data_IF_557202274052
#
_entry.id   IF_557202274052
#
_cell.length_a   1.000
_cell.length_b   1.000
_cell.length_c   1.000
_cell.angle_alpha   90.00
_cell.angle_beta   90.00
_cell.angle_gamma   90.00
#
_symmetry.space_group_name_H-M   'P 1'
#
loop_
_entity.id
_entity.type
_entity.pdbx_description
1 polymer ?
#
# COMPACT_ATOMS: atom_id res chain seq x y z
N UNK A 1 13.47 -20.73 -2.11
CA UNK A 1 13.75 -19.56 -3.03
C UNK A 1 13.37 -19.81 -4.43
N UNK A 2 12.66 -18.26 -5.33
CA UNK A 2 12.77 -18.63 -6.36
C UNK A 2 12.94 -17.45 -7.62
N UNK A 3 13.04 -17.43 -8.75
CA UNK A 3 13.80 -16.38 -9.62
C UNK A 3 12.27 -16.43 -10.58
N UNK A 4 11.86 -14.85 -10.42
CA UNK A 4 11.13 -14.51 -12.00
C UNK A 4 11.37 -14.62 -13.05
N UNK A 5 10.51 -14.68 -14.10
CA UNK A 5 11.03 -14.52 -15.13
C UNK A 5 11.83 -13.79 -15.79
N UNK A 6 11.43 -12.68 -15.00
CA UNK A 6 12.52 -11.06 -15.42
C UNK A 6 13.58 -11.40 -14.29
N UNK A 7 13.96 -12.50 -13.72
CA UNK A 7 15.26 -12.55 -13.29
C UNK A 7 15.38 -11.59 -11.96
N UNK A 8 13.97 -11.60 -11.35
CA UNK A 8 13.97 -11.29 -9.66
C UNK A 8 14.15 -12.11 -8.67
N UNK A 9 15.01 -11.85 -7.47
CA UNK A 9 14.53 -12.85 -6.24
C UNK A 9 13.14 -12.90 -5.53
N UNK A 10 12.94 -14.14 -5.51
CA UNK A 10 12.10 -14.60 -5.17
C UNK A 10 12.01 -15.12 -3.58
N UNK A 11 11.06 -15.04 -2.56
CA UNK A 11 10.83 -16.03 -1.62
C UNK A 11 9.69 -16.19 -1.62
N UNK A 12 9.38 -17.45 -1.01
CA UNK A 12 8.16 -18.00 -0.86
C UNK A 12 7.73 -18.36 0.91
N UNK A 13 6.94 -17.67 1.62
CA UNK A 13 6.75 -18.48 2.77
C UNK A 13 5.61 -18.94 3.04
N UNK A 14 5.38 -19.87 3.93
CA UNK A 14 4.07 -20.68 4.25
C UNK A 14 3.56 -19.68 5.50
N UNK A 15 2.61 -19.28 5.88
CA UNK A 15 2.07 -18.70 7.19
C UNK A 15 0.78 -19.35 8.27
N UNK A 16 0.99 -19.06 8.94
CA UNK A 16 0.05 -20.29 9.60
C UNK A 16 -1.40 -20.17 9.97
N UNK A 17 -1.18 -18.74 9.43
CA UNK A 17 -2.94 -17.83 9.57
C UNK A 17 -3.24 -17.12 8.23
N UNK A 18 -4.48 -17.55 7.35
CA UNK A 18 -4.77 -16.82 6.61
C UNK A 18 -5.44 -15.78 6.46
N UNK A 19 -5.16 -14.96 7.27
CA UNK A 19 -6.22 -13.28 7.65
C UNK A 19 -5.84 -12.73 6.26
N UNK A 20 -6.87 -12.30 5.85
CA UNK A 20 -6.90 -11.18 4.57
C UNK A 20 -6.19 -10.17 4.92
N UNK A 21 -5.04 -10.04 4.50
CA UNK A 21 -3.94 -9.02 4.20
C UNK A 21 -3.47 -8.15 2.92
N UNK A 22 -3.73 -6.64 3.18
CA UNK A 22 -3.49 -6.22 1.56
C UNK A 22 -1.93 -6.19 1.35
N UNK A 23 -1.79 -6.77 0.44
CA UNK A 23 -0.52 -7.00 -0.28
C UNK A 23 0.70 -5.18 -0.02
N UNK A 24 1.73 -5.41 -0.16
CA UNK A 24 2.69 -4.50 -0.23
C UNK A 24 3.04 -4.58 -1.73
N UNK A 25 3.04 -3.27 -2.10
CA UNK A 25 3.75 -2.47 -3.17
C UNK A 25 4.91 -1.21 -3.17
N UNK A 26 5.74 -1.81 -3.05
CA UNK A 26 6.56 -0.33 -2.75
C UNK A 26 7.52 -0.61 -4.51
N UNK A 27 8.25 0.71 -4.32
CA UNK A 27 9.05 0.89 -5.51
C UNK A 27 10.07 -0.38 -5.97
N UNK A 28 10.52 -0.96 -5.43
CA UNK A 28 11.48 -2.32 -5.25
C UNK A 28 10.71 -3.30 -4.55
N UNK A 29 10.30 -3.14 -3.85
CA UNK A 29 9.78 -4.92 -2.98
C UNK A 29 8.23 -4.71 -3.31
N UNK A 30 8.15 -5.86 -3.47
CA UNK A 30 6.47 -6.17 -3.19
C UNK A 30 6.32 -8.08 -2.74
N UNK A 31 5.26 -7.40 -1.67
CA UNK A 31 4.92 -8.59 -0.56
C UNK A 31 3.39 -9.16 -1.14
N UNK A 32 3.37 -10.30 -1.38
CA UNK A 32 1.70 -10.42 -2.07
C UNK A 32 1.15 -11.69 -0.95
N UNK A 33 0.56 -11.61 -0.30
CA UNK A 33 -0.31 -12.32 1.18
C UNK A 33 -1.21 -13.75 0.66
N UNK A 34 -1.25 -14.53 0.94
CA UNK A 34 -2.12 -15.44 1.07
C UNK A 34 -2.05 -15.94 -0.85
N UNK A 35 -1.24 -16.11 -1.39
CA UNK A 35 -1.06 -16.44 -3.02
C UNK A 35 -0.90 -17.79 -3.34
N UNK A 36 -2.42 -18.54 -3.95
CA UNK A 36 -2.25 -19.86 -4.36
C UNK A 36 -1.30 -19.70 -4.77
N UNK A 37 0.00 -21.31 -4.64
CA UNK A 37 0.86 -21.47 -5.65
C UNK A 37 1.28 -22.69 -5.74
N UNK A 38 1.65 -23.13 -6.83
CA UNK A 38 1.53 -24.71 -7.29
C UNK A 38 3.33 -25.03 -7.92
N UNK A 39 3.81 -25.12 -6.10
CA UNK A 39 5.48 -25.06 -6.55
C UNK A 39 6.00 -26.61 -7.19
N UNK A 40 6.73 -26.78 -8.20
CA UNK A 40 7.74 -27.99 -7.91
C UNK A 40 9.06 -28.06 -7.63
N UNK A 41 9.14 -28.54 -6.49
CA UNK A 41 10.31 -29.03 -6.05
C UNK A 41 11.30 -29.72 -7.21
N UNK A 42 12.66 -29.60 -6.96
CA UNK A 42 14.01 -30.02 -7.53
C UNK A 42 13.64 -31.58 -7.53
N UNK A 43 13.10 -32.40 -6.96
CA UNK A 43 12.93 -33.90 -6.80
C UNK A 43 11.74 -34.25 -7.61
N UNK A 44 10.87 -33.30 -8.05
CA UNK A 44 9.43 -33.50 -9.13
C UNK A 44 8.30 -33.40 -8.53
N UNK A 45 8.25 -33.25 -7.12
CA UNK A 45 6.93 -33.36 -6.81
C UNK A 45 6.48 -31.83 -6.86
N UNK A 46 5.45 -32.15 -7.15
CA UNK A 46 4.53 -30.59 -6.92
C UNK A 46 3.40 -30.49 -5.69
N UNK A 47 3.84 -29.13 -4.89
CA UNK A 47 3.26 -28.73 -3.56
C UNK A 47 2.23 -27.62 -4.16
N UNK A 48 0.49 -27.73 -4.12
CA UNK A 48 0.09 -27.03 -4.20
C UNK A 48 -0.69 -26.00 -2.50
N UNK A 49 -0.33 -25.13 -1.97
CA UNK A 49 -0.29 -24.35 -1.01
C UNK A 49 -0.60 -22.58 -0.83
N UNK A 50 -0.77 -22.36 -0.17
CA UNK A 50 -0.83 -20.52 -0.26
C UNK A 50 0.69 -20.57 0.31
N UNK A 51 1.08 -19.41 -0.08
CA UNK A 51 2.08 -18.53 0.40
C UNK A 51 2.21 -16.89 0.84
N UNK A 52 3.16 -16.29 1.25
CA UNK A 52 3.10 -15.12 1.07
C UNK A 52 4.34 -14.82 0.32
N UNK A 53 4.08 -14.40 -1.04
CA UNK A 53 5.26 -13.90 -2.16
C UNK A 53 6.27 -12.79 -0.91
N UNK A 54 7.63 -12.79 -1.19
CA UNK A 54 8.14 -11.24 -1.55
C UNK A 54 9.60 -11.62 -2.41
N UNK A 55 9.61 -10.62 -3.49
CA UNK A 55 9.72 -9.85 -4.36
C UNK A 55 10.58 -8.99 -4.52
N UNK A 56 11.67 -9.02 -4.40
CA UNK A 56 12.51 -7.36 -4.94
C UNK A 56 12.18 -7.42 -6.49
N UNK A 57 11.91 -6.15 -7.38
CA UNK A 57 11.93 -5.90 -8.15
C UNK A 57 13.35 -4.67 -9.14
N UNK A 58 14.37 -5.74 -8.29
CA UNK A 58 15.72 -5.06 -9.52
C UNK A 58 16.73 -5.97 -9.76
N UNK A 59 17.46 -5.41 -10.68
CA UNK A 59 18.44 -6.34 -11.03
C UNK A 59 19.72 -6.15 -10.66
N UNK A 60 19.80 -5.06 -10.53
CA UNK A 60 20.77 -4.56 -9.88
C UNK A 60 22.02 -5.53 -8.60
N UNK A 61 22.69 -5.92 -8.95
CA UNK A 61 23.50 -7.68 -8.66
C UNK A 61 23.77 -7.14 -6.86
N UNK A 62 24.50 -6.28 -6.97
CA UNK A 62 24.32 -5.16 -4.83
C UNK A 62 23.30 -5.44 -4.25
N UNK A 63 22.50 -5.04 -4.78
CA UNK A 63 20.91 -4.93 -4.20
C UNK A 63 20.57 -6.20 -3.80
N UNK A 64 20.42 -7.34 -5.03
CA UNK A 64 19.87 -8.70 -4.66
C UNK A 64 20.36 -9.51 -3.86
N UNK A 65 21.71 -9.42 -4.21
CA UNK A 65 22.68 -9.91 -2.76
C UNK A 65 22.44 -9.11 -1.26
N UNK A 66 22.40 -8.00 -0.93
CA UNK A 66 21.53 -7.50 0.34
C UNK A 66 20.24 -8.00 1.05
N UNK A 67 19.65 -8.08 -0.38
CA UNK A 67 18.26 -7.88 -0.27
C UNK A 67 18.01 -9.96 0.47
N UNK A 68 18.88 -10.74 -0.34
CA UNK A 68 18.96 -12.51 0.09
C UNK A 68 19.49 -12.22 1.07
N UNK A 69 20.65 -11.84 1.65
CA UNK A 69 21.54 -11.85 2.69
C UNK A 69 20.14 -12.03 4.03
N UNK A 70 19.65 -10.24 3.79
CA UNK A 70 18.48 -9.72 5.14
C UNK A 70 17.31 -10.38 5.15
N UNK A 71 16.92 -11.01 3.85
CA UNK A 71 15.85 -12.22 3.58
C UNK A 71 15.91 -13.29 4.47
N UNK A 72 16.73 -13.89 4.22
CA UNK A 72 17.51 -15.01 4.70
C UNK A 72 17.85 -15.00 6.44
N UNK A 73 18.32 -13.73 6.79
CA UNK A 73 18.42 -13.76 8.17
C UNK A 73 16.87 -13.43 8.65
N UNK A 74 16.35 -12.56 8.50
CA UNK A 74 14.78 -12.60 8.68
C UNK A 74 14.43 -13.63 9.02
N UNK A 75 14.01 -14.71 7.79
CA UNK A 75 13.34 -15.80 8.03
C UNK A 75 13.92 -17.05 8.83
N UNK A 76 15.17 -16.71 9.04
CA UNK A 76 15.84 -18.21 10.25
C UNK A 76 15.28 -17.39 11.82
N UNK A 77 15.15 -15.90 11.75
CA UNK A 77 14.70 -15.27 13.38
C UNK A 77 13.07 -15.89 13.56
N UNK A 78 12.62 -15.83 12.27
CA UNK A 78 10.85 -16.29 12.37
C UNK A 78 10.73 -17.84 12.87
N UNK A 79 9.38 -18.06 13.57
CA UNK A 79 9.30 -19.96 13.57
C UNK A 79 9.28 -20.34 12.17
N UNK A 80 8.95 -21.44 11.64
CA UNK A 80 9.09 -22.16 10.41
C UNK A 80 7.78 -21.75 9.85
N UNK A 81 6.84 -21.39 10.49
CA UNK A 81 5.58 -21.19 9.41
C UNK A 81 4.89 -19.77 11.17
N UNK A 82 5.54 -18.74 10.74
CA UNK A 82 5.24 -17.45 11.63
C UNK A 82 3.62 -16.73 10.82
N UNK A 83 2.79 -15.98 12.13
CA UNK A 83 1.33 -15.36 11.38
C UNK A 83 1.79 -14.35 10.49
N UNK A 84 1.34 -13.96 9.21
CA UNK A 84 1.23 -13.24 8.50
C UNK A 84 1.54 -11.44 9.52
N UNK A 85 1.20 -11.65 10.20
CA UNK A 85 1.33 -10.01 11.32
C UNK A 85 2.86 -10.05 11.93
N UNK A 86 3.78 -11.21 12.32
CA UNK A 86 4.71 -11.41 12.65
C UNK A 86 5.37 -10.81 11.36
N UNK A 87 5.23 -12.16 10.25
CA UNK A 87 6.05 -11.86 9.31
C UNK A 87 5.96 -10.16 8.70
N UNK A 88 4.98 -10.10 8.83
CA UNK A 88 4.70 -8.14 7.85
C UNK A 88 5.83 -7.08 8.99
N UNK A 89 5.60 -7.84 10.44
CA UNK A 89 6.31 -6.45 11.05
C UNK A 89 8.13 -6.66 10.94
N UNK A 90 8.53 -7.57 11.14
CA UNK A 90 9.63 -7.98 10.42
C UNK A 90 10.10 -7.61 8.92
N UNK A 91 9.42 -7.67 8.04
CA UNK A 91 9.75 -7.14 6.70
C UNK A 91 9.45 -5.73 6.78
N UNK A 92 9.09 -5.43 7.42
CA UNK A 92 8.50 -3.86 7.28
C UNK A 92 9.67 -3.08 7.77
N UNK A 93 10.30 -3.89 9.15
CA UNK A 93 11.59 -3.49 9.71
C UNK A 93 12.67 -3.41 8.84
N UNK A 94 12.90 -4.28 7.82
CA UNK A 94 14.10 -4.13 6.96
C UNK A 94 13.14 -2.95 5.33
N UNK A 95 12.09 -3.31 5.67
CA UNK A 95 12.14 -2.38 4.09
C UNK A 95 11.85 -1.07 4.75
N UNK A 96 12.10 -0.75 5.66
CA UNK A 96 12.38 0.58 6.24
C UNK A 96 13.59 1.57 6.56
N UNK A 97 14.77 0.27 6.12
CA UNK A 97 16.21 0.63 6.55
C UNK A 97 16.93 1.03 4.43
N UNK A 98 15.75 0.65 3.65
CA UNK A 98 15.99 0.95 2.49
C UNK A 98 14.97 1.69 1.90
N UNK A 99 13.65 2.14 2.59
CA UNK A 99 12.50 2.58 1.94
C UNK A 99 12.46 4.04 2.47
N UNK A 100 12.99 5.10 1.62
CA UNK A 100 12.81 6.42 1.91
C UNK A 100 11.25 6.22 2.23
N UNK A 101 10.77 7.04 3.49
CA UNK A 101 9.35 6.45 3.17
C UNK A 101 8.54 7.89 2.04
N UNK A 102 7.52 6.93 1.63
CA UNK A 102 6.86 7.77 0.66
C UNK A 102 6.71 9.36 1.16
N UNK A 103 7.56 10.20 0.96
CA UNK A 103 7.45 11.80 0.75
C UNK A 103 5.64 12.46 0.78
N UNK A 104 4.94 12.11 1.69
CA UNK A 104 3.66 12.74 1.27
C UNK A 104 4.07 14.12 2.07
N UNK A 105 3.84 15.04 1.55
CA UNK A 105 3.86 16.32 2.68
C UNK A 105 2.85 16.39 3.36
N UNK A 106 3.50 17.19 4.42
CA UNK A 106 2.39 17.32 6.07
C UNK A 106 0.74 17.68 5.37
N UNK A 107 1.18 18.52 4.17
CA UNK A 107 -0.28 18.90 3.50
C UNK A 107 -1.31 18.16 2.70
N UNK A 108 -0.59 17.00 2.45
CA UNK A 108 -1.44 15.69 1.77
C UNK A 108 -2.10 14.94 2.44
N UNK A 109 -1.22 14.79 3.97
CA UNK A 109 -1.66 14.04 4.90
C UNK A 109 -2.93 14.75 5.37
N UNK A 110 -2.82 15.97 5.84
CA UNK A 110 -3.59 16.83 6.76
C UNK A 110 -5.07 16.90 6.19
N UNK A 111 -4.87 16.72 4.08
CA UNK A 111 -6.15 16.88 3.33
C UNK A 111 -7.02 16.12 3.51
N UNK A 112 -5.91 14.66 2.95
CA UNK A 112 -6.66 13.11 3.16
C UNK A 112 -7.24 13.00 4.88
N UNK A 113 -6.79 13.82 6.08
CA UNK A 113 -7.51 13.06 7.21
C UNK A 113 -8.87 13.84 7.30
N UNK A 114 -8.64 14.92 6.75
CA UNK A 114 -9.85 16.08 6.78
C UNK A 114 -10.74 15.56 5.73
N UNK A 115 -10.63 14.91 4.60
CA UNK A 115 -11.53 14.33 3.83
C UNK A 115 -12.36 13.08 4.01
N UNK A 116 -10.90 11.80 4.66
CA UNK A 116 -11.83 10.73 5.46
C UNK A 116 -12.72 10.94 6.95
N UNK A 117 -12.41 12.59 7.55
CA UNK A 117 -13.05 12.71 8.77
C UNK A 117 -14.74 13.12 8.27
N UNK A 118 -14.55 13.71 7.45
CA UNK A 118 -15.83 13.78 6.70
C UNK A 118 -17.00 13.00 6.29
N UNK A 119 -16.13 12.25 5.86
CA UNK A 119 -16.95 10.75 5.09
C UNK A 119 -16.99 9.95 6.59
N UNK A 120 -16.22 9.79 7.56
CA UNK A 120 -16.56 9.37 8.59
C UNK A 120 -17.61 10.01 9.80
N UNK A 121 -17.93 11.64 9.55
CA UNK A 121 -19.06 11.73 10.21
C UNK A 121 -20.41 12.46 9.55
N UNK A 122 -20.43 12.14 8.10
CA UNK A 122 -21.16 12.08 7.49
C UNK A 122 -22.73 11.44 7.61
N UNK A 123 -23.94 11.29 7.25
CA UNK A 123 -24.82 10.67 7.65
C UNK A 123 -25.19 9.90 6.52
N UNK A 124 -24.70 9.68 5.41
CA UNK A 124 -24.52 8.49 5.02
C UNK A 124 -22.70 8.51 4.14
N UNK A 125 -22.05 7.22 4.98
CA UNK A 125 -20.93 7.64 4.14
C UNK A 125 -20.65 6.67 3.52
N UNK A 126 -21.60 6.01 2.99
CA UNK A 126 -21.03 5.36 1.94
C UNK A 126 -21.87 6.00 0.38
N UNK A 127 -22.69 6.89 0.32
CA UNK A 127 -22.73 8.01 -0.30
C UNK A 127 -21.70 8.72 -0.79
N UNK A 128 -21.08 9.16 0.26
CA UNK A 128 -19.64 10.38 0.21
C UNK A 128 -18.59 9.31 -0.06
N UNK A 129 -18.54 8.16 0.41
CA UNK A 129 -17.63 7.69 -0.54
C UNK A 129 -18.00 7.15 -2.07
N UNK A 130 -19.01 7.21 -2.57
CA UNK A 130 -19.14 7.34 -4.18
C UNK A 130 -19.17 8.44 -4.54
N UNK A 131 -19.10 9.29 -3.90
CA UNK A 131 -19.11 10.91 -4.55
C UNK A 131 -17.69 11.16 -4.25
N UNK A 132 -16.68 10.56 -3.53
CA UNK A 132 -15.64 11.32 -3.28
C UNK A 132 -14.44 10.97 -4.68
N UNK A 133 -13.60 12.12 -4.64
CA UNK A 133 -12.67 12.20 -6.17
C UNK A 133 -11.77 10.99 -6.58
N UNK A 134 -11.37 10.95 -7.60
CA UNK A 134 -10.26 9.38 -7.74
C UNK A 134 -8.73 9.71 -8.36
N UNK A 135 -9.04 11.12 -8.89
CA UNK A 135 -7.59 11.63 -9.66
C UNK A 135 -7.48 12.80 -8.58
N UNK A 136 -6.30 13.13 -8.67
CA UNK A 136 -5.51 14.19 -8.12
C UNK A 136 -5.83 15.57 -8.90
N UNK A 137 -6.13 15.45 -10.13
CA UNK A 137 -6.52 16.58 -10.78
C UNK A 137 -7.93 16.95 -10.70
N UNK A 138 -8.81 16.06 -10.02
CA UNK A 138 -10.20 16.36 -9.53
C UNK A 138 -10.47 17.93 -8.99
N UNK A 139 -11.42 18.60 -9.41
CA UNK A 139 -11.67 19.92 -8.52
C UNK A 139 -12.14 20.23 -7.51
N UNK A 140 -12.66 19.55 -7.12
CA UNK A 140 -13.61 19.04 -5.73
C UNK A 140 -13.29 17.76 -4.74
N UNK A 141 -13.34 17.58 -3.70
CA UNK A 141 -13.03 16.43 -3.04
C UNK A 141 -14.03 15.29 -3.10
N UNK A 142 -15.21 16.39 -3.37
CA UNK A 142 -16.71 15.23 -3.17
C UNK A 142 -17.36 15.92 -4.25
N UNK A 143 -17.62 14.98 -5.67
CA UNK A 143 -18.54 15.28 -6.53
C UNK A 143 -19.71 14.27 -6.94
N UNK A 144 -21.33 14.64 -6.86
CA UNK A 144 -21.95 13.70 -7.45
C UNK A 144 -22.47 13.67 -9.23
N UNK A 145 -21.89 15.10 -9.31
CA UNK A 145 -22.35 15.57 -10.80
C UNK A 145 -23.28 16.84 -10.34
N UNK A 146 -23.99 16.59 -9.15
CA UNK A 146 -24.72 17.83 -9.22
C UNK A 146 -24.48 18.57 -7.84
N UNK A 147 -24.30 18.35 -6.67
CA UNK A 147 -23.51 18.97 -5.60
C UNK A 147 -22.30 18.49 -5.54
N UNK A 148 -20.91 19.74 -5.03
CA UNK A 148 -19.57 19.61 -4.69
C UNK A 148 -19.33 20.14 -3.51
N UNK A 149 -18.69 19.24 -3.09
CA UNK A 149 -17.69 19.38 -1.21
C UNK A 149 -16.55 19.55 -1.87
N UNK A 150 -15.61 21.19 -1.38
CA UNK A 150 -14.59 20.77 -0.98
C UNK A 150 -14.29 21.06 0.28
N UNK A 151 -13.03 20.05 1.09
CA UNK A 151 -12.54 20.56 2.44
C UNK A 151 -11.62 20.68 2.44
N UNK A 152 -10.89 21.76 3.36
CA UNK A 152 -9.75 22.85 3.46
C UNK A 152 -9.67 22.04 5.55
N UNK A 153 -8.59 21.91 5.72
CA UNK A 153 -8.24 22.14 7.14
C UNK A 153 -7.33 22.52 7.18
N UNK A 154 -7.08 22.88 8.28
CA UNK A 154 -5.82 23.72 9.09
C UNK A 154 -5.26 23.49 9.95
N UNK A 155 -3.77 23.63 10.65
CA UNK A 155 -3.83 23.39 11.91
C UNK A 155 -3.19 24.75 12.65
N UNK A 156 -3.34 25.78 12.32
CA UNK A 156 -3.23 27.27 12.61
C UNK A 156 -4.98 27.31 13.49
N UNK A 157 -4.25 28.31 14.11
CA UNK A 157 -5.31 28.45 15.07
C UNK A 157 -5.97 30.05 14.20
N UNK A 158 -5.14 30.65 13.08
CA UNK A 158 -6.46 31.38 12.13
C UNK A 158 -6.88 30.15 10.97
N UNK A 159 -8.14 30.47 11.14
CA UNK A 159 -9.10 29.83 9.96
C UNK A 159 -9.33 29.94 8.85
N UNK A 160 -8.27 30.55 7.85
CA UNK A 160 -8.12 31.03 6.93
C UNK A 160 -7.68 30.10 5.65
N UNK A 161 -8.74 30.23 4.64
CA UNK A 161 -8.09 29.13 3.32
C UNK A 161 -8.34 29.74 2.21
N UNK A 162 -8.15 29.35 1.21
CA UNK A 162 -7.50 29.91 -0.46
C UNK A 162 -8.84 28.73 -1.09
N UNK A 163 -9.65 29.57 -2.00
CA UNK A 163 -10.52 28.21 -2.97
C UNK A 163 -9.61 29.01 -4.22
N UNK A 164 -9.87 28.51 -5.62
CA UNK A 164 -9.90 28.55 -6.92
C UNK A 164 -11.03 29.55 -6.87
N UNK A 165 -11.07 30.82 -7.99
CA UNK A 165 -11.74 30.97 -8.35
C UNK A 165 -13.00 29.72 -9.26
N UNK A 166 -12.61 28.97 -9.96
CA UNK A 166 -13.47 28.17 -10.23
C UNK A 166 -14.46 27.20 -9.45
N UNK A 167 -13.26 26.86 -7.96
CA UNK A 167 -14.09 26.07 -6.77
C UNK A 167 -15.58 27.13 -6.44
N UNK A 168 -15.25 28.54 -6.42
CA UNK A 168 -15.88 29.59 -6.32
C UNK A 168 -17.51 29.55 -7.05
N UNK A 169 -16.93 29.40 -8.25
CA UNK A 169 -18.12 29.37 -9.68
C UNK A 169 -18.05 27.79 -10.73
N UNK A 170 -18.77 26.97 -9.74
CA UNK A 170 -18.73 26.17 -10.52
C UNK A 170 -19.18 25.94 -12.11
N UNK A 171 -19.31 26.06 -13.39
CA UNK A 171 -19.86 25.81 -14.52
C UNK A 171 -20.90 24.86 -14.18
N UNK A 172 -21.62 24.79 -15.10
CA UNK A 172 -22.90 24.03 -15.50
C UNK A 172 -22.57 22.83 -15.92
N UNK A 173 -21.81 21.96 -16.63
CA UNK A 173 -20.92 21.08 -16.61
C UNK A 173 -19.84 20.78 -16.08
N UNK A 174 -19.67 21.38 -15.18
CA UNK A 174 -18.43 20.92 -13.76
C UNK A 174 -19.03 20.37 -12.84
#
# INVERSE_FOLDING_TARGET
>A
MGCSQEFYPLFFVECIDEIPSANISLKQVYVNFNQVCNLRASDGHTITKKFTIILLKSQEEDLQKYFLELICLLLEKLPPRPTIASLKSELFKIISLFATPPAFSQEAIKGLWAELFVIAHSHNPIYLINSWHISKEDRYDFNDGIDKVEVKATRNSDRTHTFSIEQLNPNADS
#
